data_IF_961816222261
#
_entry.id   IF_961816222261
#
_cell.length_a   1.000
_cell.length_b   1.000
_cell.length_c   1.000
_cell.angle_alpha   90.00
_cell.angle_beta   90.00
_cell.angle_gamma   90.00
#
_symmetry.space_group_name_H-M   'P 1'
#
loop_
_entity.id
_entity.type
_entity.pdbx_description
1 polymer ?
#
# COMPACT_ATOMS: atom_id res chain seq x y z
N UNK A 1 19.20 17.34 -17.08
CA UNK A 1 18.50 17.33 -15.99
C UNK A 1 17.74 18.03 -15.54
N UNK A 2 15.72 18.84 -15.35
CA UNK A 2 15.22 20.01 -14.62
C UNK A 2 15.78 19.93 -13.51
N UNK A 3 16.32 18.85 -12.77
CA UNK A 3 16.01 19.01 -11.23
C UNK A 3 17.54 19.49 -10.68
N UNK A 4 18.58 19.02 -11.75
CA UNK A 4 20.06 19.42 -11.34
C UNK A 4 20.44 20.67 -10.70
N UNK A 5 21.12 20.92 -9.04
CA UNK A 5 21.48 21.52 -8.21
C UNK A 5 20.03 22.14 -7.49
N UNK A 6 19.27 21.62 -7.65
CA UNK A 6 17.76 21.96 -6.86
C UNK A 6 17.28 21.11 -5.83
N UNK A 7 16.93 22.03 -4.98
CA UNK A 7 16.49 21.31 -3.26
C UNK A 7 15.06 20.25 -3.57
N UNK A 8 14.97 19.23 -3.56
CA UNK A 8 13.78 18.54 -3.73
C UNK A 8 13.14 18.34 -2.35
N UNK A 9 12.52 18.20 -1.89
CA UNK A 9 11.11 18.40 -1.10
C UNK A 9 10.19 16.83 -1.08
N UNK A 10 10.19 15.76 -1.01
CA UNK A 10 9.11 14.66 -1.13
C UNK A 10 8.26 14.42 0.26
N UNK A 11 6.85 15.01 0.05
CA UNK A 11 6.22 14.97 1.32
C UNK A 11 5.65 13.08 1.43
N UNK A 12 5.88 12.14 2.06
CA UNK A 12 5.00 11.07 2.17
C UNK A 12 6.45 9.84 2.29
N UNK A 13 6.15 8.76 2.91
CA UNK A 13 7.19 7.69 2.92
C UNK A 13 6.59 6.59 2.70
N UNK A 14 5.84 5.99 1.49
CA UNK A 14 4.99 4.89 1.25
C UNK A 14 6.35 4.54 0.15
N UNK A 15 5.98 3.78 -0.94
CA UNK A 15 5.86 3.24 -1.96
C UNK A 15 6.82 4.42 -3.06
N UNK A 16 5.76 5.22 -3.52
CA UNK A 16 5.60 6.26 -4.09
C UNK A 16 6.91 7.28 -4.24
N UNK A 17 6.93 7.80 -2.50
CA UNK A 17 8.01 8.69 -1.97
C UNK A 17 9.27 7.82 -1.77
N UNK A 18 9.51 6.73 -1.90
CA UNK A 18 10.67 5.66 -1.66
C UNK A 18 11.26 5.61 -2.91
N UNK A 19 10.44 5.89 -4.17
CA UNK A 19 10.85 5.33 -5.39
C UNK A 19 11.08 6.72 -6.35
N UNK A 20 10.73 7.46 -5.70
CA UNK A 20 10.81 9.37 -5.95
C UNK A 20 12.76 9.63 -5.83
N UNK A 21 12.27 9.46 -4.31
CA UNK A 21 13.50 9.86 -3.82
C UNK A 21 14.73 9.18 -4.17
N UNK A 22 14.58 7.80 -4.67
CA UNK A 22 15.66 7.27 -5.14
C UNK A 22 16.15 7.52 -6.41
N UNK A 23 15.13 7.92 -7.10
CA UNK A 23 15.13 8.17 -8.56
C UNK A 23 15.91 9.98 -8.91
N UNK A 24 15.47 10.45 -7.53
CA UNK A 24 16.02 11.92 -7.30
C UNK A 24 17.43 12.08 -7.26
N UNK A 25 17.71 10.80 -6.05
CA UNK A 25 19.47 10.98 -5.71
C UNK A 25 20.01 10.52 -6.93
N UNK A 26 19.54 9.26 -8.02
CA UNK A 26 20.24 8.77 -9.09
C UNK A 26 20.89 9.62 -10.04
N UNK A 27 19.84 11.12 -9.96
CA UNK A 27 19.74 11.89 -10.86
C UNK A 27 20.89 13.08 -9.99
N UNK A 28 21.76 12.94 -8.98
CA UNK A 28 22.08 13.54 -8.38
C UNK A 28 21.39 14.74 -7.47
N UNK A 29 20.13 14.74 -7.19
CA UNK A 29 19.34 15.87 -7.04
C UNK A 29 20.01 16.28 -5.45
N UNK A 30 19.75 16.79 -4.73
CA UNK A 30 19.78 17.12 -3.39
C UNK A 30 18.40 17.03 -2.85
N UNK A 31 17.65 15.28 -2.51
CA UNK A 31 16.50 15.50 -1.70
C UNK A 31 16.44 15.00 -0.44
N UNK A 32 15.16 15.75 -0.11
CA UNK A 32 14.54 15.15 1.52
C UNK A 32 13.48 14.60 1.28
N UNK A 33 13.11 13.59 2.51
CA UNK A 33 11.96 12.63 2.03
C UNK A 33 11.50 13.51 3.92
N UNK A 34 10.45 13.62 3.74
CA UNK A 34 9.49 13.75 4.57
C UNK A 34 8.33 12.68 5.35
N UNK A 35 8.69 12.65 6.85
CA UNK A 35 7.72 11.25 7.23
C UNK A 35 6.77 11.77 7.80
N UNK A 36 5.52 11.49 8.01
CA UNK A 36 4.67 12.08 8.85
C UNK A 36 3.98 11.20 10.14
N UNK A 37 4.22 9.52 9.32
CA UNK A 37 3.58 8.75 10.46
C UNK A 37 4.30 7.77 9.85
N UNK A 38 4.73 6.58 10.52
CA UNK A 38 5.34 5.36 10.37
C UNK A 38 4.52 4.86 9.29
N UNK A 39 5.65 3.99 8.97
CA UNK A 39 6.08 2.90 7.57
C UNK A 39 6.17 1.88 7.74
N UNK A 40 5.52 1.01 7.29
CA UNK A 40 5.85 -0.77 7.31
C UNK A 40 6.61 -0.77 5.77
N UNK A 41 8.27 -1.13 6.55
CA UNK A 41 8.61 -1.52 5.18
C UNK A 41 9.54 -2.88 4.87
N UNK A 42 9.63 -3.70 3.96
CA UNK A 42 10.01 -4.85 3.56
C UNK A 42 10.77 -5.30 2.55
N UNK A 43 12.09 -5.50 2.72
CA UNK A 43 12.91 -5.84 1.42
C UNK A 43 11.76 -6.85 0.72
N UNK A 44 12.20 -6.53 -0.75
CA UNK A 44 11.62 -7.43 -1.84
C UNK A 44 12.22 -8.54 -1.80
N UNK A 45 13.40 -9.14 -1.14
CA UNK A 45 13.73 -10.32 -1.69
C UNK A 45 13.39 -11.35 -0.43
N UNK A 46 13.33 -10.46 0.77
CA UNK A 46 12.81 -11.34 2.13
C UNK A 46 11.72 -11.56 1.91
N UNK A 47 10.58 -10.32 1.07
CA UNK A 47 8.93 -10.89 0.80
C UNK A 47 8.84 -11.55 0.03
N UNK A 48 10.03 -11.92 -0.92
CA UNK A 48 9.55 -13.11 -1.99
C UNK A 48 10.17 -14.28 -1.70
N UNK A 49 10.56 -14.62 -0.65
CA UNK A 49 11.64 -15.71 -0.43
C UNK A 49 10.45 -16.51 0.79
N UNK A 50 10.13 -15.73 2.02
CA UNK A 50 9.36 -15.70 2.97
C UNK A 50 8.03 -15.66 2.73
N UNK A 51 7.48 -14.53 2.34
CA UNK A 51 6.44 -14.05 2.45
C UNK A 51 5.06 -14.72 1.30
N UNK A 52 5.90 -15.42 -0.02
CA UNK A 52 5.12 -15.24 -0.83
C UNK A 52 6.47 -16.61 -1.75
N UNK A 53 7.12 -17.36 -1.52
CA UNK A 53 7.94 -17.90 -2.06
C UNK A 53 7.00 -19.56 -2.39
N UNK A 54 6.67 -20.02 -1.30
CA UNK A 54 5.29 -21.37 -1.53
C UNK A 54 4.67 -21.47 -2.00
N UNK A 55 3.97 -20.42 -2.67
CA UNK A 55 3.23 -20.19 -3.40
C UNK A 55 3.52 -19.63 -4.75
N UNK A 56 4.13 -18.66 -4.61
CA UNK A 56 4.68 -17.79 -6.18
C UNK A 56 5.95 -17.70 -6.46
N UNK A 57 6.73 -19.15 -6.31
CA UNK A 57 8.48 -18.79 -7.29
C UNK A 57 8.47 -20.01 -8.22
N UNK A 58 9.41 -20.50 -8.65
CA UNK A 58 9.98 -21.58 -9.44
C UNK A 58 9.97 -22.99 -8.94
N UNK A 59 10.71 -22.84 -7.33
CA UNK A 59 10.34 -23.93 -6.25
C UNK A 59 8.90 -24.61 -5.94
N UNK A 60 7.56 -23.67 -5.94
CA UNK A 60 6.30 -23.87 -5.86
C UNK A 60 5.67 -24.15 -6.94
N UNK A 61 6.22 -23.29 -8.49
CA UNK A 61 6.02 -24.32 -9.70
C UNK A 61 6.58 -25.74 -10.04
N UNK A 62 7.47 -25.60 -9.16
CA UNK A 62 8.61 -27.37 -9.36
C UNK A 62 7.52 -28.49 -8.90
N UNK A 63 7.33 -28.30 -7.35
CA UNK A 63 6.14 -28.65 -6.95
C UNK A 63 4.82 -29.43 -7.14
N UNK A 64 3.98 -28.69 -8.11
CA UNK A 64 3.16 -28.96 -8.96
C UNK A 64 2.28 -27.56 -8.29
N UNK A 65 2.43 -26.35 -7.68
CA UNK A 65 1.83 -25.23 -6.95
C UNK A 65 1.89 -24.40 -8.57
N UNK A 66 0.70 -24.55 -9.55
CA UNK A 66 0.42 -23.43 -10.33
C UNK A 66 0.51 -22.36 -10.14
N UNK A 67 -0.19 -21.02 -10.77
CA UNK A 67 -0.27 -20.24 -10.66
C UNK A 67 -1.70 -19.94 -9.80
N UNK A 68 -2.40 -20.95 -10.41
CA UNK A 68 -4.12 -20.74 -10.41
C UNK A 68 -4.37 -21.58 -8.80
N UNK A 69 -3.51 -22.43 -8.69
CA UNK A 69 -3.76 -23.29 -7.45
C UNK A 69 -3.20 -22.15 -6.58
N UNK A 70 -2.05 -21.42 -6.69
CA UNK A 70 -2.04 -20.79 -5.37
C UNK A 70 -2.86 -19.71 -5.63
N UNK A 71 -3.14 -18.46 -6.69
CA UNK A 71 -4.35 -18.04 -6.31
C UNK A 71 -5.43 -18.28 -5.21
N UNK A 72 -5.61 -19.93 -5.72
CA UNK A 72 -6.73 -20.32 -5.28
C UNK A 72 -6.42 -20.63 -3.74
N UNK A 73 -5.14 -21.47 -3.32
CA UNK A 73 -5.45 -20.83 -1.83
C UNK A 73 -4.91 -19.80 -1.45
N UNK A 74 -4.50 -18.79 -1.58
CA UNK A 74 -4.37 -18.11 -1.24
C UNK A 74 -5.32 -16.88 -0.95
N UNK A 75 -6.77 -16.89 -1.83
CA UNK A 75 -8.15 -16.47 -2.12
C UNK A 75 -8.91 -17.45 -1.09
N UNK A 76 -8.78 -18.88 -1.14
CA UNK A 76 -9.51 -19.62 0.16
C UNK A 76 -9.34 -19.36 1.98
N UNK A 77 -8.29 -18.25 2.20
CA UNK A 77 -7.99 -18.18 3.51
C UNK A 77 -8.86 -16.77 4.09
N UNK A 78 -9.70 -16.84 4.39
CA UNK A 78 -10.79 -16.07 5.44
C UNK A 78 -9.98 -15.12 5.66
N UNK A 79 -9.97 -13.62 5.56
CA UNK A 79 -9.50 -12.27 5.59
C UNK A 79 -9.37 -11.98 7.42
N UNK A 80 -10.65 -12.96 8.11
CA UNK A 80 -10.89 -12.63 9.34
C UNK A 80 -9.58 -13.45 10.53
N UNK A 81 -8.97 -14.52 9.92
CA UNK A 81 -7.92 -15.08 10.80
C UNK A 81 -6.55 -15.36 9.79
N UNK A 82 -6.50 -14.46 8.72
CA UNK A 82 -5.32 -14.02 7.58
C UNK A 82 -4.34 -13.10 8.53
N UNK A 83 -4.59 -12.41 9.48
CA UNK A 83 -3.51 -12.45 10.00
C UNK A 83 -2.76 -13.59 11.11
N UNK A 84 -3.17 -14.43 12.09
CA UNK A 84 -2.79 -15.13 12.52
C UNK A 84 -1.98 -16.30 11.30
N UNK A 85 -1.95 -16.15 10.36
CA UNK A 85 -0.66 -17.17 9.73
C UNK A 85 0.25 -15.57 9.35
N UNK A 86 -0.21 -14.53 8.62
CA UNK A 86 1.20 -13.04 9.03
C UNK A 86 1.79 -13.21 9.71
N UNK A 87 1.50 -12.98 10.97
CA UNK A 87 2.68 -12.80 12.61
C UNK A 87 3.82 -13.29 11.95
N UNK A 88 3.58 -14.73 12.60
CA UNK A 88 4.68 -15.24 12.09
C UNK A 88 5.97 -15.16 10.91
N UNK A 89 5.05 -15.15 10.16
CA UNK A 89 6.23 -14.74 8.62
C UNK A 89 6.95 -13.46 8.78
N UNK A 90 5.99 -12.15 9.55
CA UNK A 90 6.86 -11.03 9.97
C UNK A 90 7.80 -11.10 10.91
N UNK A 91 7.54 -11.74 12.22
CA UNK A 91 8.01 -12.51 12.41
C UNK A 91 9.75 -12.68 12.12
N UNK A 92 9.81 -13.46 11.61
CA UNK A 92 10.66 -14.33 10.82
C UNK A 92 11.57 -13.05 9.95
N UNK A 93 10.76 -12.43 9.12
CA UNK A 93 11.02 -11.83 8.32
C UNK A 93 12.20 -10.71 9.03
N UNK A 94 11.70 -10.11 10.14
CA UNK A 94 12.45 -8.93 11.51
C UNK A 94 13.47 -9.80 11.46
N UNK A 95 13.59 -11.05 12.16
CA UNK A 95 14.93 -11.75 12.37
C UNK A 95 15.85 -11.80 11.34
N UNK A 96 15.14 -11.77 10.47
CA UNK A 96 16.16 -12.26 9.12
C UNK A 96 16.89 -10.99 8.74
N UNK A 97 16.18 -9.49 8.77
CA UNK A 97 16.64 -8.49 8.54
C UNK A 97 16.94 -7.45 9.28
N UNK A 98 17.08 -7.81 10.91
CA UNK A 98 17.10 -7.47 11.94
C UNK A 98 18.30 -5.76 11.98
N UNK A 99 19.46 -6.54 11.16
CA UNK A 99 20.37 -5.26 10.74
C UNK A 99 20.20 -4.06 9.82
N UNK A 100 19.54 -4.72 8.83
CA UNK A 100 18.24 -3.66 8.07
C UNK A 100 17.85 -2.56 8.76
N UNK A 101 16.86 -3.00 9.64
CA UNK A 101 15.90 -2.02 10.71
C UNK A 101 16.67 -1.78 11.66
N UNK A 102 17.46 -2.09 12.26
CA UNK A 102 18.45 -1.20 12.96
C UNK A 102 18.89 -0.30 12.18
N UNK A 103 18.98 -0.67 10.81
CA UNK A 103 20.02 0.78 10.58
C UNK A 103 18.94 2.15 10.06
N UNK A 104 18.00 1.59 9.73
CA UNK A 104 16.61 2.12 9.26
C UNK A 104 16.59 3.23 10.35
N UNK A 105 16.12 2.73 11.65
CA UNK A 105 15.83 3.23 13.04
C UNK A 105 16.84 3.98 13.31
N UNK A 106 17.59 3.95 13.24
CA UNK A 106 19.28 4.59 13.76
C UNK A 106 19.40 5.87 12.77
N UNK A 107 18.95 5.67 11.42
CA UNK A 107 19.05 6.98 10.75
C UNK A 107 17.13 7.87 11.17
N UNK A 108 16.36 7.30 12.07
CA UNK A 108 15.52 7.91 12.95
C UNK A 108 14.25 8.11 11.55
N UNK A 109 14.23 6.47 11.04
CA UNK A 109 13.00 6.39 10.55
C UNK A 109 11.90 5.30 11.10
N UNK A 110 10.43 5.95 10.93
CA UNK A 110 9.89 5.64 11.83
C UNK A 110 9.14 4.33 11.17
N UNK A 111 9.35 3.36 12.04
CA UNK A 111 9.13 1.72 11.22
C UNK A 111 7.44 1.54 12.11
N UNK A 112 6.97 0.58 11.25
CA UNK A 112 5.35 0.16 12.07
C UNK A 112 5.29 -1.37 11.40
N UNK A 113 4.46 -2.21 11.97
CA UNK A 113 4.42 -4.07 11.79
C UNK A 113 3.09 -3.70 11.45
N UNK A 114 2.26 -2.62 12.04
CA UNK A 114 0.86 -2.40 11.75
C UNK A 114 -0.09 -3.19 12.87
N UNK A 115 -1.05 -2.69 13.12
CA UNK A 115 -1.78 -2.27 14.53
C UNK A 115 -1.79 -3.88 15.21
N UNK A 116 -1.36 -4.71 14.50
CA UNK A 116 -1.26 -6.02 15.57
C UNK A 116 -0.08 -6.89 15.12
N UNK A 117 0.23 -6.56 14.24
CA UNK A 117 1.84 -7.05 13.89
C UNK A 117 2.04 -8.15 12.92
N UNK A 118 0.94 -7.79 11.72
CA UNK A 118 0.88 -8.62 10.91
C UNK A 118 1.16 -8.18 9.44
N UNK A 119 1.93 -7.27 9.48
CA UNK A 119 2.54 -6.59 8.56
C UNK A 119 1.89 -6.06 7.28
N UNK A 120 3.06 -6.42 5.96
CA UNK A 120 2.39 -5.70 4.30
C UNK A 120 0.79 -5.69 4.45
N UNK A 121 0.46 -7.38 4.13
CA UNK A 121 -0.96 -8.16 3.70
C UNK A 121 -1.59 -7.27 4.16
N UNK A 122 -2.07 -7.28 5.42
CA UNK A 122 -3.07 -6.60 6.41
C UNK A 122 -3.33 -4.88 6.51
N UNK A 123 -1.96 -4.47 6.25
CA UNK A 123 -1.87 -3.08 6.29
C UNK A 123 -2.82 -3.08 4.71
N UNK A 124 -2.01 -3.50 3.50
CA UNK A 124 -2.72 -3.46 2.32
C UNK A 124 -4.35 -3.78 2.45
N UNK A 125 -4.62 -4.62 2.92
CA UNK A 125 -6.17 -4.76 2.71
C UNK A 125 -6.61 -4.14 3.77
N UNK A 126 -6.61 -3.32 4.99
CA UNK A 126 -7.23 -2.92 5.75
C UNK A 126 -7.30 -1.38 5.13
N UNK A 127 -6.02 -0.73 4.54
CA UNK A 127 -6.08 0.61 4.18
C UNK A 127 -5.55 0.79 2.93
N UNK A 128 -5.00 -0.09 2.07
CA UNK A 128 -4.54 0.13 0.69
C UNK A 128 -2.90 1.18 0.89
N UNK A 129 -2.68 1.45 2.00
CA UNK A 129 -1.27 1.77 2.17
C UNK A 129 -0.67 1.92 3.57
N UNK A 130 0.18 2.41 3.30
CA UNK A 130 1.28 2.55 4.48
C UNK A 130 2.67 1.72 4.99
N UNK A 131 2.95 1.38 3.77
CA UNK A 131 4.06 0.35 3.13
C UNK A 131 4.94 0.48 2.27
N UNK A 132 5.98 0.37 2.60
CA UNK A 132 7.29 0.13 1.01
C UNK A 132 7.70 -1.23 1.24
N UNK A 133 7.69 -1.95 -0.48
CA UNK A 133 8.24 -2.97 -0.31
C UNK A 133 9.74 -2.80 -0.76
N UNK A 134 10.75 -2.51 -0.52
CA UNK A 134 11.96 -1.76 -0.41
C UNK A 134 12.70 -2.71 -1.75
N UNK A 135 12.98 -1.83 -2.37
CA UNK A 135 13.92 -2.24 -4.22
C UNK A 135 15.52 -1.35 -4.00
N UNK A 136 15.68 -0.79 -2.51
CA UNK A 136 17.13 -0.16 -2.62
C UNK A 136 17.22 0.92 -1.92
N UNK A 137 15.97 1.86 -2.06
CA UNK A 137 15.72 3.52 -1.43
C UNK A 137 15.96 3.16 0.54
N UNK A 138 15.80 2.60 0.85
CA UNK A 138 15.67 2.23 2.40
C UNK A 138 17.67 2.54 2.56
N UNK A 139 18.34 1.81 1.56
CA UNK A 139 19.99 1.91 2.20
C UNK A 139 20.24 3.53 2.05
N UNK A 140 19.76 3.71 1.08
CA UNK A 140 20.10 5.53 0.85
C UNK A 140 19.33 6.54 1.84
N UNK A 141 18.39 5.74 2.37
CA UNK A 141 18.17 6.60 4.15
C UNK A 141 18.91 6.43 4.75
N UNK A 142 19.47 5.16 5.11
CA UNK A 142 20.36 4.74 6.61
C UNK A 142 21.56 4.80 6.57
N UNK A 143 22.19 5.41 5.37
CA UNK A 143 23.70 6.31 4.38
C UNK A 143 23.06 7.68 5.15
N UNK A 144 21.85 8.23 4.87
CA UNK A 144 21.77 9.53 4.80
C UNK A 144 22.20 10.59 3.46
N UNK A 145 21.81 9.36 2.44
CA UNK A 145 22.29 9.77 0.84
C UNK A 145 20.93 10.74 0.43
N UNK A 146 19.54 9.85 0.99
CA UNK A 146 18.27 10.53 1.32
C UNK A 146 18.29 11.36 2.76
N UNK A 147 17.88 12.65 2.50
CA UNK A 147 18.01 13.19 4.06
C UNK A 147 16.27 12.50 4.64
N UNK A 148 15.96 12.35 5.60
CA UNK A 148 14.61 12.38 6.73
C UNK A 148 14.72 13.34 7.46
N UNK A 149 13.13 13.47 7.32
CA UNK A 149 12.84 14.81 8.08
C UNK A 149 11.39 14.24 8.78
N UNK A 150 11.11 14.20 10.13
CA UNK A 150 10.23 13.56 10.44
C UNK A 150 9.17 14.45 10.96
N UNK A 151 7.77 14.58 10.87
CA UNK A 151 6.55 15.40 10.90
C UNK A 151 5.82 15.85 9.93
N UNK A 152 4.79 16.34 10.83
CA UNK A 152 3.63 16.98 9.85
C UNK A 152 3.64 18.33 9.29
N UNK A 153 3.44 18.92 7.72
CA UNK A 153 3.82 19.80 6.79
C UNK A 153 2.75 20.68 7.40
N UNK A 154 3.04 21.47 7.73
CA UNK A 154 2.12 22.61 8.44
C UNK A 154 2.07 23.28 7.05
N UNK A 155 2.79 24.40 6.37
CA UNK A 155 2.38 25.13 5.30
C UNK A 155 3.73 25.10 4.64
N UNK A 156 3.96 25.52 3.15
CA UNK A 156 4.91 25.91 1.92
C UNK A 156 5.02 27.29 2.06
N UNK A 157 5.97 27.91 2.01
CA UNK A 157 6.52 29.26 1.62
C UNK A 157 7.33 29.09 0.54
N UNK A 158 7.96 30.31 -0.40
CA UNK A 158 8.24 30.72 -1.32
C UNK A 158 9.24 29.87 -1.72
N UNK A 159 10.20 29.46 -0.51
CA UNK A 159 11.79 28.67 -0.65
C UNK A 159 11.56 27.92 0.33
N UNK A 160 10.84 27.32 1.35
CA UNK A 160 11.01 26.28 2.15
C UNK A 160 9.66 25.22 2.61
N UNK A 161 9.61 24.12 3.08
CA UNK A 161 8.05 23.52 3.53
C UNK A 161 8.61 23.52 4.91
N UNK A 162 7.54 24.26 5.77
CA UNK A 162 7.72 24.60 7.07
C UNK A 162 6.47 23.18 7.95
N UNK A 163 7.33 22.79 8.95
CA UNK A 163 6.84 21.36 9.30
C UNK A 163 5.67 22.50 10.99
N UNK A 164 4.80 21.74 11.51
CA UNK A 164 4.09 21.81 12.92
C UNK A 164 4.80 22.57 14.08
N UNK A 165 6.61 22.17 14.02
CA UNK A 165 7.27 22.04 14.92
C UNK A 165 8.01 23.71 14.69
N UNK A 166 7.93 24.12 13.58
CA UNK A 166 8.89 25.16 13.40
C UNK A 166 9.97 24.91 12.23
N UNK A 167 10.06 23.89 11.97
CA UNK A 167 11.23 23.34 11.50
C UNK A 167 11.14 23.67 9.75
N UNK A 168 12.11 24.30 9.27
CA UNK A 168 11.81 25.10 7.94
C UNK A 168 12.85 23.98 7.21
N UNK A 169 12.46 23.32 6.45
CA UNK A 169 13.11 22.91 5.27
C UNK A 169 13.16 23.05 4.06
N UNK A 170 14.72 23.91 3.49
CA UNK A 170 14.61 24.47 1.98
C UNK A 170 14.50 23.98 1.17
N UNK A 171 13.63 24.11 0.06
CA UNK A 171 13.07 23.52 -1.37
C UNK A 171 12.57 24.43 -2.43
N UNK A 172 13.19 23.95 -3.15
CA UNK A 172 12.74 24.64 -4.59
C UNK A 172 12.07 23.62 -5.90
N UNK A 173 11.71 22.62 -5.12
CA UNK A 173 10.49 21.60 -5.64
C UNK A 173 9.79 21.16 -4.49
N UNK A 174 8.71 20.75 -4.66
CA UNK A 174 8.02 19.86 -3.40
C UNK A 174 7.03 18.98 -4.29
N UNK A 175 7.44 17.54 -4.00
CA UNK A 175 6.48 16.67 -4.57
C UNK A 175 5.58 16.17 -3.35
N UNK A 176 4.03 15.53 -3.71
CA UNK A 176 3.22 15.24 -3.10
C UNK A 176 3.26 13.99 -2.75
N UNK A 177 3.91 12.87 -2.48
CA UNK A 177 3.65 11.41 -2.45
C UNK A 177 2.72 11.21 -1.31
N UNK A 178 1.46 11.58 -1.10
CA UNK A 178 0.74 11.84 -0.29
C UNK A 178 -0.46 10.54 -0.18
N UNK A 179 -0.38 9.33 -0.95
CA UNK A 179 -0.89 8.65 -1.54
C UNK A 179 -2.46 9.01 -2.22
N UNK A 180 -3.32 8.28 -2.95
CA UNK A 180 -4.73 8.86 -3.32
C UNK A 180 -6.45 8.52 -2.43
N UNK A 181 -6.92 9.29 -3.14
CA UNK A 181 -8.73 9.49 -2.33
C UNK A 181 -8.93 7.43 -2.45
N UNK A 182 -9.88 7.64 -1.58
CA UNK A 182 -11.02 6.48 -2.06
C UNK A 182 -11.37 6.34 -3.44
N UNK A 183 -11.86 5.16 -4.17
CA UNK A 183 -12.25 5.28 -5.28
C UNK A 183 -13.37 5.17 -5.16
N UNK A 184 -14.40 5.09 -4.03
CA UNK A 184 -15.95 6.22 -4.06
C UNK A 184 -15.87 8.23 -4.99
N UNK A 185 -14.55 8.47 -4.33
CA UNK A 185 -14.06 9.61 -4.95
C UNK A 185 -14.27 10.17 -6.21
N UNK A 186 -13.73 8.82 -7.23
CA UNK A 186 -13.65 8.64 -8.49
C UNK A 186 -14.81 8.57 -9.04
N UNK A 187 -15.92 7.80 -8.16
CA UNK A 187 -17.21 7.83 -9.21
C UNK A 187 -17.65 9.12 -8.40
N UNK A 188 -17.60 10.09 -7.52
CA UNK A 188 -18.23 11.32 -7.53
C UNK A 188 -17.35 11.75 -8.99
N UNK A 189 -16.72 12.55 -9.18
CA UNK A 189 -15.64 12.76 -10.24
C UNK A 189 -16.43 12.19 -11.90
N UNK A 190 -16.66 10.81 -11.94
CA UNK A 190 -16.80 10.12 -13.01
C UNK A 190 -18.16 10.68 -13.33
N UNK A 191 -19.28 9.92 -12.34
CA UNK A 191 -20.58 9.75 -12.55
C UNK A 191 -21.12 10.89 -11.85
N UNK A 192 -21.45 11.18 -10.26
CA UNK A 192 -22.25 12.34 -9.43
C UNK A 192 -21.46 11.45 -8.24
N UNK A 193 -22.12 12.65 -7.52
CA UNK A 193 -21.44 13.00 -6.10
C UNK A 193 -22.69 11.93 -5.09
N UNK A 194 -24.01 11.72 -5.80
CA UNK A 194 -25.17 11.10 -5.30
C UNK A 194 -25.15 9.67 -5.36
N UNK A 195 -24.40 9.33 -6.37
CA UNK A 195 -23.93 7.89 -6.44
C UNK A 195 -22.76 7.37 -5.88
N UNK A 196 -21.88 8.33 -5.50
CA UNK A 196 -20.66 8.01 -4.62
C UNK A 196 -21.12 8.02 -3.54
N UNK A 197 -22.19 8.51 -2.77
CA UNK A 197 -22.48 8.95 -1.60
C UNK A 197 -23.39 7.32 -1.13
N UNK A 198 -24.34 6.76 -2.18
CA UNK A 198 -24.92 5.68 -1.89
C UNK A 198 -23.94 4.14 -1.93
N UNK A 199 -22.84 3.92 -2.94
CA UNK A 199 -22.12 3.74 -2.57
C UNK A 199 -21.11 3.28 -1.79
N UNK A 200 -20.91 4.54 -1.08
CA UNK A 200 -19.88 4.64 0.13
C UNK A 200 -18.60 4.58 0.03
N UNK A 201 -17.93 3.49 1.04
CA UNK A 201 -16.68 3.15 1.19
C UNK A 201 -16.06 2.14 0.20
N UNK A 202 -14.95 2.23 -0.37
CA UNK A 202 -14.47 1.04 -1.25
C UNK A 202 -13.69 0.56 -1.04
N UNK A 203 -12.46 -0.55 -0.71
CA UNK A 203 -10.98 -0.91 -0.01
C UNK A 203 -11.54 -1.07 1.58
N UNK A 204 -11.03 -1.63 2.25
CA UNK A 204 -10.68 -1.70 3.32
C UNK A 204 -11.67 -2.80 3.60
N UNK A 205 -11.47 -3.43 4.95
CA UNK A 205 -12.36 -4.87 5.35
C UNK A 205 -13.42 -4.71 6.13
N UNK A 206 -14.51 -5.51 5.47
CA UNK A 206 -16.05 -4.91 6.46
C UNK A 206 -16.92 -4.36 5.26
N UNK A 207 -18.17 -4.69 5.48
CA UNK A 207 -19.25 -4.36 4.63
C UNK A 207 -19.85 -2.90 4.70
N UNK A 208 -19.86 -2.16 6.02
CA UNK A 208 -20.23 -0.65 6.65
C UNK A 208 -21.99 -0.91 6.59
N UNK A 209 -22.23 -2.40 6.99
CA UNK A 209 -24.07 -2.40 6.97
C UNK A 209 -23.61 -2.62 8.46
N UNK A 210 -25.43 -2.75 8.78
CA UNK A 210 -25.84 -2.92 10.38
C UNK A 210 -25.11 -4.14 10.98
N UNK A 211 -25.19 -4.99 9.87
CA UNK A 211 -24.85 -6.93 10.34
C UNK A 211 -23.27 -6.71 10.35
N UNK A 212 -21.68 -5.77 9.39
CA UNK A 212 -20.94 -5.75 9.44
C UNK A 212 -20.43 -4.13 9.23
N UNK A 213 -20.20 -3.52 10.41
CA UNK A 213 -20.17 -1.90 10.48
C UNK A 213 -18.89 -1.86 10.39
N UNK A 214 -17.98 -2.81 9.80
CA UNK A 214 -17.36 -2.49 9.92
C UNK A 214 -16.05 -1.50 10.45
N UNK A 215 -14.59 -1.07 10.13
CA UNK A 215 -13.57 -2.21 9.72
C UNK A 215 -13.70 -3.65 10.50
N UNK A 216 -14.05 -4.80 10.35
CA UNK A 216 -13.64 -5.88 10.22
C UNK A 216 -13.37 -6.92 8.99
N UNK A 217 -12.51 -7.94 10.17
CA UNK A 217 -11.98 -8.43 8.82
C UNK A 217 -12.76 -9.98 7.86
N UNK A 218 -14.14 -9.60 7.82
CA UNK A 218 -14.77 -10.68 6.84
C UNK A 218 -13.90 -10.62 5.47
N UNK A 219 -14.60 -9.35 4.52
CA UNK A 219 -14.54 -8.87 3.65
C UNK A 219 -13.91 -7.35 3.22
N UNK A 220 -13.32 -7.23 1.42
CA UNK A 220 -13.54 -6.37 1.08
C UNK A 220 -14.59 -5.38 0.62
N UNK A 221 -14.61 -4.43 1.30
CA UNK A 221 -15.25 -3.40 1.28
C UNK A 221 -15.76 -3.15 -0.71
N UNK A 222 -17.01 -3.32 -0.93
CA UNK A 222 -17.27 -2.87 -3.01
C UNK A 222 -16.63 -3.36 -3.68
N UNK A 223 -15.64 -4.35 -3.17
CA UNK A 223 -14.53 -4.87 -4.73
C UNK A 223 -15.13 -6.22 -5.20
N UNK A 224 -15.48 -6.26 -6.15
CA UNK A 224 -15.77 -7.34 -6.79
C UNK A 224 -16.80 -8.11 -6.69
N UNK A 225 -17.49 -7.33 -6.23
CA UNK A 225 -19.56 -7.67 -6.07
C UNK A 225 -20.10 -7.16 -6.65
N UNK A 226 -21.22 -6.75 -6.45
CA UNK A 226 -22.50 -5.66 -6.76
C UNK A 226 -22.39 -4.60 -5.59
N UNK A 227 -22.63 -3.36 -5.96
CA UNK A 227 -22.61 -2.45 -5.18
C UNK A 227 -23.68 -1.70 -4.75
N UNK A 228 -24.29 -1.30 -3.95
CA UNK A 228 -25.61 -0.11 -3.84
C UNK A 228 -26.07 0.47 -5.41
N UNK A 229 -25.58 0.69 -5.92
CA UNK A 229 -25.28 1.04 -7.25
C UNK A 229 -25.79 0.20 -8.63
N UNK A 230 -26.99 -0.17 -9.01
CA UNK A 230 -27.02 -1.24 -9.86
C UNK A 230 -25.85 -0.72 -11.15
N UNK A 231 -25.18 -2.07 -11.44
CA UNK A 231 -24.42 -2.17 -12.69
C UNK A 231 -23.38 -1.19 -12.45
N UNK A 232 -23.02 -0.85 -11.36
CA UNK A 232 -21.32 -0.74 -11.06
C UNK A 232 -21.07 -1.34 -10.03
N UNK A 233 -19.91 -1.93 -10.23
CA UNK A 233 -18.70 -2.65 -9.36
C UNK A 233 -17.40 -1.97 -9.29
N UNK A 234 -16.57 -2.10 -8.42
CA UNK A 234 -15.37 -1.92 -8.39
C UNK A 234 -14.40 -3.50 -8.65
N UNK A 235 -13.24 -2.88 -9.48
CA UNK A 235 -12.07 -3.93 -9.62
C UNK A 235 -10.91 -3.51 -9.44
N UNK A 236 -10.00 -3.86 -9.11
CA UNK A 236 -8.40 -3.32 -8.66
C UNK A 236 -7.93 -4.64 -7.88
N UNK A 237 -6.96 -3.91 -6.72
CA UNK A 237 -6.51 -5.26 -5.42
C UNK A 237 -4.80 -4.75 -6.22
N UNK A 238 -3.84 -6.22 -5.80
CA UNK A 238 -2.73 -6.17 -6.74
C UNK A 238 -3.08 -7.53 -7.43
N UNK A 239 -1.97 -7.88 -8.49
CA UNK A 239 -1.85 -8.33 -9.62
C UNK A 239 -2.81 -9.99 -9.12
N UNK A 240 -2.35 -10.51 -8.36
CA UNK A 240 -2.81 -12.02 -8.28
C UNK A 240 -4.72 -12.04 -7.68
N UNK A 241 -4.86 -10.89 -7.12
CA UNK A 241 -6.49 -10.73 -6.53
C UNK A 241 -7.20 -10.02 -7.86
N UNK A 242 -6.36 -9.25 -8.74
CA UNK A 242 -7.02 -9.01 -9.57
C UNK A 242 -7.47 -9.91 -11.08
N UNK A 243 -6.46 -10.85 -11.05
CA UNK A 243 -6.33 -12.01 -11.84
C UNK A 243 -7.40 -12.95 -11.30
N UNK A 244 -7.53 -13.07 -9.99
CA UNK A 244 -8.28 -14.04 -9.10
C UNK A 244 -9.48 -13.72 -9.51
N UNK A 245 -9.78 -12.66 -8.63
CA UNK A 245 -11.47 -11.91 -8.85
C UNK A 245 -11.87 -11.54 -9.79
N UNK A 246 -11.23 -11.08 -10.92
CA UNK A 246 -11.68 -10.89 -12.12
C UNK A 246 -12.44 -11.93 -12.79
N UNK A 247 -12.34 -12.89 -12.62
CA UNK A 247 -13.30 -14.23 -12.81
C UNK A 247 -14.35 -14.32 -12.10
N UNK A 248 -14.46 -13.87 -10.89
CA UNK A 248 -16.35 -13.85 -10.02
C UNK A 248 -17.19 -12.57 -10.98
N UNK A 249 -16.12 -11.22 -11.10
CA UNK A 249 -16.11 -10.15 -11.57
C UNK A 249 -17.32 -10.66 -12.90
N UNK A 250 -16.43 -11.24 -13.82
CA UNK A 250 -17.31 -11.38 -15.18
C UNK A 250 -18.07 -12.59 -15.08
N UNK A 251 -18.25 -13.53 -13.92
CA UNK A 251 -19.34 -14.40 -13.75
C UNK A 251 -20.56 -13.86 -13.26
N UNK A 252 -20.36 -12.56 -12.45
CA UNK A 252 -21.24 -11.65 -12.01
C UNK A 252 -22.27 -11.05 -12.87
N UNK A 253 -21.04 -10.17 -13.89
CA UNK A 253 -21.41 -9.20 -14.79
C UNK A 253 -22.70 -10.09 -16.47
N UNK A 254 -22.25 -11.70 -16.74
CA UNK A 254 -22.68 -12.32 -17.32
C UNK A 254 -24.35 -12.72 -17.11
N UNK A 255 -23.75 -12.93 -15.36
CA UNK A 255 -25.32 -13.60 -14.92
C UNK A 255 -26.07 -12.53 -15.43
N UNK A 256 -26.18 -10.89 -14.80
CA UNK A 256 -27.10 -10.22 -15.43
C UNK A 256 -27.19 -10.13 -16.73
N UNK A 257 -26.13 -9.79 -17.57
CA UNK A 257 -26.69 -10.13 -18.84
C UNK A 257 -27.46 -11.03 -19.58
N UNK A 258 -27.42 -12.23 -18.70
CA UNK A 258 -28.64 -13.04 -19.23
C UNK A 258 -29.56 -13.22 -18.29
N UNK A 259 -30.28 -11.91 -16.76
CA UNK A 259 -31.66 -12.24 -16.49
C UNK A 259 -31.29 -12.98 -15.06
N UNK A 260 -30.05 -13.17 -14.96
CA UNK A 260 -29.65 -13.97 -13.96
C UNK A 260 -29.33 -12.92 -12.59
N UNK A 261 -30.02 -13.59 -11.30
CA UNK A 261 -29.75 -12.65 -10.20
C UNK A 261 -28.46 -12.87 -9.80
N UNK A 262 -27.59 -11.91 -9.13
CA UNK A 262 -26.72 -12.28 -8.63
C UNK A 262 -26.09 -11.34 -7.42
#
# INVERSE_FOLDING_TARGET
DPYAGKKVVVIGSNNSAHDICAALWEAGVDVTMVQRSSTHIVRSETLMDIGLGDLYSERAVESGVTTEKADTIFASIPYRILHEFQIPLYDQMREVDADYYAALEKAGFDLDWGADGSGLFMKYLRRGSGYYIDVGASELIASGDIKLVNGQVKELTENAVVLEDGTEIAADVVVYATGYGSMSGWVADLVDQETADKVGKCWGLGSDTPKDPGPWEGEQRNMWKPTQQDNLWFHGGNLHQSRYYSLYLALQLKARYEGLDT
#
